data_IF_175816720106
#
_entry.id   IF_175816720106
#
_cell.length_a   1.000
_cell.length_b   1.000
_cell.length_c   1.000
_cell.angle_alpha   90.00
_cell.angle_beta   90.00
_cell.angle_gamma   90.00
#
_symmetry.space_group_name_H-M   'P 1'
#
loop_
_entity.id
_entity.type
_entity.pdbx_description
1 polymer ?
#
# COMPACT_ATOMS: atom_id res chain seq x y z
N UNK A 1 -39.73 -56.78 43.51
CA UNK A 1 -39.20 -55.65 45.20
C UNK A 1 -38.01 -54.56 44.56
N UNK A 2 -38.91 -53.69 44.42
CA UNK A 2 -39.79 -52.53 45.16
C UNK A 2 -39.56 -51.08 43.97
N UNK A 3 -40.43 -50.21 43.78
CA UNK A 3 -41.58 -49.85 43.80
C UNK A 3 -41.57 -49.77 45.74
N UNK A 4 -41.02 -48.13 45.41
CA UNK A 4 -41.02 -47.27 46.77
C UNK A 4 -39.38 -46.43 46.39
N UNK A 5 -39.65 -45.02 45.84
CA UNK A 5 -40.36 -44.30 46.54
C UNK A 5 -41.14 -43.40 44.75
N UNK A 6 -42.19 -43.71 44.76
CA UNK A 6 -42.90 -42.34 43.61
C UNK A 6 -43.32 -41.32 45.08
N UNK A 7 -43.69 -40.27 44.25
CA UNK A 7 -44.00 -38.87 45.24
C UNK A 7 -42.72 -37.96 46.06
N UNK A 8 -41.64 -37.35 44.75
CA UNK A 8 -41.63 -36.25 45.00
C UNK A 8 -42.36 -35.47 43.93
N UNK A 9 -43.40 -35.14 43.76
CA UNK A 9 -44.14 -35.09 42.29
C UNK A 9 -44.58 -33.37 42.70
N UNK A 10 -43.84 -32.65 41.65
CA UNK A 10 -44.35 -31.14 41.71
C UNK A 10 -43.45 -30.16 41.88
N UNK A 11 -42.46 -30.31 40.70
CA UNK A 11 -42.02 -28.94 40.50
C UNK A 11 -41.09 -29.19 39.06
N UNK A 12 -41.84 -29.82 38.43
CA UNK A 12 -42.24 -29.14 36.87
C UNK A 12 -41.36 -28.12 36.57
N UNK A 13 -40.77 -27.86 35.08
CA UNK A 13 -40.74 -28.44 33.96
C UNK A 13 -39.97 -27.78 33.48
N UNK A 14 -39.09 -28.88 32.17
CA UNK A 14 -39.40 -27.91 30.61
C UNK A 14 -38.28 -26.73 30.34
N UNK A 15 -37.30 -27.10 29.29
CA UNK A 15 -37.17 -28.06 28.33
C UNK A 15 -35.89 -27.87 27.73
N UNK A 16 -35.08 -28.84 27.85
CA UNK A 16 -33.88 -28.90 26.01
C UNK A 16 -32.99 -28.22 25.94
N UNK A 17 -32.03 -29.01 26.10
CA UNK A 17 -30.84 -29.40 25.15
C UNK A 17 -30.47 -28.11 24.12
N UNK A 18 -29.22 -27.45 23.92
CA UNK A 18 -28.32 -26.92 22.75
C UNK A 18 -26.72 -27.00 22.95
N UNK A 19 -26.12 -27.59 22.92
CA UNK A 19 -24.79 -27.30 22.66
C UNK A 19 -24.39 -26.87 21.26
N UNK A 20 -24.11 -25.78 21.13
CA UNK A 20 -23.34 -25.65 19.73
C UNK A 20 -23.07 -23.78 20.12
N UNK A 21 -21.63 -23.31 20.78
CA UNK A 21 -21.00 -22.58 20.33
C UNK A 21 -21.20 -21.38 20.40
N UNK A 22 -20.82 -20.39 21.26
CA UNK A 22 -20.80 -18.59 20.78
C UNK A 22 -19.03 -18.30 21.16
N UNK A 23 -18.07 -18.26 20.27
CA UNK A 23 -17.00 -17.88 20.50
C UNK A 23 -17.01 -16.44 20.21
N UNK A 24 -17.67 -15.52 21.28
CA UNK A 24 -18.07 -14.07 20.78
C UNK A 24 -16.83 -13.28 22.29
N UNK A 25 -16.75 -13.71 23.58
CA UNK A 25 -16.87 -13.33 24.93
C UNK A 25 -15.16 -13.03 24.63
N UNK A 26 -14.15 -12.87 23.93
CA UNK A 26 -12.82 -12.13 24.42
C UNK A 26 -13.05 -11.30 24.07
N UNK A 27 -13.58 -10.34 23.38
CA UNK A 27 -13.47 -8.94 22.54
C UNK A 27 -14.21 -8.00 23.18
N UNK A 28 -14.43 -7.67 24.87
CA UNK A 28 -14.72 -6.91 25.50
C UNK A 28 -14.46 -6.54 27.20
N UNK A 29 -13.03 -7.11 27.26
CA UNK A 29 -12.53 -6.53 28.68
C UNK A 29 -11.03 -6.03 28.45
N UNK A 30 -11.29 -4.97 27.85
CA UNK A 30 -10.16 -3.82 27.42
C UNK A 30 -10.99 -2.19 27.47
N UNK A 31 -11.97 -1.98 27.72
CA UNK A 31 -12.63 -0.81 27.69
C UNK A 31 -12.79 -0.21 29.12
N UNK A 32 -12.45 -0.08 29.90
CA UNK A 32 -12.45 0.48 31.50
C UNK A 32 -11.63 1.15 31.75
N UNK A 33 -10.94 1.95 31.09
CA UNK A 33 -10.80 3.47 31.82
C UNK A 33 -11.00 4.74 31.28
N UNK A 34 -12.31 5.36 31.14
CA UNK A 34 -12.80 6.76 30.80
C UNK A 34 -12.66 6.98 32.16
N UNK A 35 -11.81 8.20 32.53
CA UNK A 35 -12.41 8.93 34.05
C UNK A 35 -11.28 10.44 33.37
N UNK A 36 -12.08 11.55 33.21
CA UNK A 36 -11.44 12.87 33.20
C UNK A 36 -11.11 13.65 31.80
N UNK A 37 -11.95 13.82 30.94
CA UNK A 37 -11.40 15.41 30.28
C UNK A 37 -12.77 15.84 30.14
N UNK A 38 -13.62 16.59 30.96
CA UNK A 38 -14.99 17.54 30.65
C UNK A 38 -13.90 18.50 29.69
N UNK A 39 -14.85 18.40 28.65
CA UNK A 39 -14.95 19.82 27.39
C UNK A 39 -16.54 20.09 27.32
N UNK A 40 -16.11 21.59 27.29
CA UNK A 40 -17.26 22.57 27.21
C UNK A 40 -18.30 22.29 25.72
N UNK A 41 -19.72 22.50 25.34
CA UNK A 41 -20.22 22.40 24.53
C UNK A 41 -20.05 22.85 23.41
N UNK A 42 -20.45 22.61 22.43
CA UNK A 42 -21.00 23.20 20.95
C UNK A 42 -19.77 23.55 20.31
N UNK A 43 -18.95 22.57 19.27
CA UNK A 43 -18.92 22.76 18.00
C UNK A 43 -19.49 21.39 16.85
N UNK A 44 -19.98 21.76 15.82
CA UNK A 44 -20.63 20.40 15.03
C UNK A 44 -19.47 19.39 14.71
N UNK A 45 -20.09 18.08 15.06
CA UNK A 45 -19.45 16.89 14.49
C UNK A 45 -19.60 16.63 12.78
N UNK A 46 -18.96 16.98 12.51
CA UNK A 46 -18.80 16.74 10.88
C UNK A 46 -18.21 15.53 11.32
N UNK A 47 -19.21 14.44 10.75
CA UNK A 47 -19.41 12.80 10.37
C UNK A 47 -18.08 13.00 9.05
N UNK A 48 -17.10 12.02 9.73
CA UNK A 48 -15.92 12.01 8.49
C UNK A 48 -16.81 10.57 7.96
N UNK A 49 -17.27 10.63 6.63
CA UNK A 49 -17.70 9.73 5.83
C UNK A 49 -16.36 9.03 5.29
N UNK A 50 -15.54 8.18 6.11
CA UNK A 50 -15.45 7.22 5.98
C UNK A 50 -15.64 6.45 4.62
N UNK A 51 -14.43 6.41 3.29
CA UNK A 51 -15.11 6.11 2.06
C UNK A 51 -15.47 5.15 1.94
N UNK A 52 -16.73 4.57 2.38
CA UNK A 52 -17.31 2.91 2.33
C UNK A 52 -17.60 2.79 0.88
N UNK A 53 -16.00 2.64 -0.11
CA UNK A 53 -15.73 1.20 -0.79
C UNK A 53 -16.51 0.30 -1.22
N UNK A 54 -18.40 0.60 -1.04
CA UNK A 54 -19.23 -0.51 -1.33
C UNK A 54 -19.23 -0.54 -3.26
N UNK A 55 -18.48 -1.68 -3.12
CA UNK A 55 -18.38 -2.25 -4.63
C UNK A 55 -19.50 -2.30 -4.89
N UNK A 56 -19.95 -1.61 -5.96
CA UNK A 56 -20.58 -1.89 -7.32
C UNK A 56 -19.92 -2.30 -8.43
N UNK A 57 -19.83 -3.74 -8.80
CA UNK A 57 -19.12 -4.21 -9.89
C UNK A 57 -17.53 -4.98 -9.63
N UNK A 58 -17.50 -5.18 -8.70
CA UNK A 58 -15.93 -6.42 -9.17
C UNK A 58 -14.69 -5.34 -8.07
N UNK A 59 -14.51 -5.82 -6.80
CA UNK A 59 -13.54 -5.22 -6.48
C UNK A 59 -12.09 -5.30 -6.73
N UNK A 60 -11.45 -4.19 -6.64
CA UNK A 60 -10.26 -3.75 -7.25
C UNK A 60 -9.48 -4.47 -5.85
N UNK A 61 -8.30 -5.55 -6.35
CA UNK A 61 -7.28 -5.94 -5.22
C UNK A 61 -6.15 -5.23 -5.13
N UNK A 62 -5.90 -4.68 -3.84
CA UNK A 62 -5.48 -3.78 -3.46
C UNK A 62 -4.00 -4.34 -3.05
N UNK A 63 -2.89 -3.62 -3.34
CA UNK A 63 -1.67 -4.35 -3.45
C UNK A 63 -0.58 -3.15 -2.79
N UNK A 64 -0.48 -2.68 -1.46
CA UNK A 64 -0.03 -1.78 -1.05
C UNK A 64 1.46 -2.06 -0.67
N UNK A 65 2.37 -1.10 -1.61
CA UNK A 65 3.86 -1.49 -0.84
C UNK A 65 4.63 -2.01 0.62
N UNK A 66 3.86 -1.26 1.58
CA UNK A 66 3.66 -1.26 3.13
C UNK A 66 3.52 -3.08 3.05
N UNK A 67 2.88 -3.36 2.58
CA UNK A 67 2.96 -4.55 2.99
C UNK A 67 3.90 -5.93 2.49
N UNK A 68 4.99 -5.55 1.91
CA UNK A 68 5.85 -6.11 1.18
C UNK A 68 7.26 -5.69 1.99
N UNK A 69 6.51 -4.76 3.21
CA UNK A 69 7.99 -4.49 3.99
C UNK A 69 8.62 -2.92 3.25
N UNK A 70 8.01 -2.35 2.98
CA UNK A 70 8.57 -1.40 2.51
C UNK A 70 8.54 -0.25 3.89
N UNK A 71 9.70 0.43 4.01
CA UNK A 71 9.54 1.20 5.24
C UNK A 71 8.79 2.33 5.48
N UNK A 72 9.46 3.27 4.15
CA UNK A 72 8.74 4.66 3.71
C UNK A 72 9.50 5.73 4.59
N UNK A 73 10.58 5.79 5.02
CA UNK A 73 10.92 6.56 5.59
C UNK A 73 12.19 7.53 5.05
N UNK A 74 12.38 7.63 3.72
CA UNK A 74 13.45 8.18 2.67
C UNK A 74 14.60 7.74 3.06
N UNK A 75 14.98 6.88 3.51
CA UNK A 75 16.18 6.41 3.82
C UNK A 75 16.54 4.60 3.50
N UNK A 76 15.94 4.30 4.51
CA UNK A 76 15.94 2.66 3.67
C UNK A 76 15.50 2.08 2.35
N UNK A 77 16.48 1.35 1.82
CA UNK A 77 16.29 1.08 0.57
C UNK A 77 14.99 -0.02 0.52
N UNK A 78 13.68 0.63 0.01
CA UNK A 78 12.55 -0.26 -0.02
C UNK A 78 12.31 -0.66 -1.52
N UNK A 79 13.14 -0.74 -2.70
CA UNK A 79 13.50 -1.53 -3.43
C UNK A 79 13.31 -2.89 -3.50
N UNK A 80 13.14 -3.76 -2.75
CA UNK A 80 12.42 -5.21 -2.93
C UNK A 80 11.39 -5.01 -2.18
N UNK A 81 10.58 -4.10 -1.77
CA UNK A 81 8.90 -4.50 -1.19
C UNK A 81 8.22 -3.87 -2.59
N UNK A 82 8.80 -2.75 -3.32
CA UNK A 82 8.11 -2.35 -4.52
C UNK A 82 8.57 -3.09 -5.79
N UNK A 83 9.34 -4.09 -5.91
CA UNK A 83 9.46 -5.40 -6.62
C UNK A 83 7.88 -6.26 -6.51
N UNK A 84 8.04 -7.01 -5.31
CA UNK A 84 7.37 -8.05 -4.90
C UNK A 84 6.18 -7.48 -4.90
N UNK A 85 5.42 -6.59 -4.71
CA UNK A 85 4.72 -5.60 -4.47
C UNK A 85 4.17 -5.07 -6.13
N UNK A 86 5.12 -5.01 -6.92
CA UNK A 86 4.65 -5.06 -8.55
C UNK A 86 4.37 -6.37 -8.67
N UNK A 87 5.20 -7.20 -9.09
CA UNK A 87 5.25 -8.86 -9.42
C UNK A 87 3.57 -9.31 -9.24
N UNK A 88 3.37 -9.20 -7.29
CA UNK A 88 1.92 -8.99 -7.23
C UNK A 88 0.75 -8.27 -8.40
N UNK A 89 0.80 -7.01 -7.88
CA UNK A 89 -0.15 -6.27 -8.90
C UNK A 89 -0.17 -6.87 -10.52
N UNK A 90 1.06 -6.89 -10.51
CA UNK A 90 1.03 -7.03 -12.29
C UNK A 90 0.46 -8.41 -12.51
N UNK A 91 0.74 -9.60 -11.66
CA UNK A 91 0.03 -10.65 -12.01
C UNK A 91 -1.44 -11.26 -11.97
N UNK A 92 -2.32 -9.95 -10.96
CA UNK A 92 -3.65 -9.80 -10.73
C UNK A 92 -4.62 -9.01 -11.72
N UNK A 93 -5.76 -9.19 -12.38
CA UNK A 93 -6.62 -8.26 -13.05
C UNK A 93 -6.84 -7.86 -11.99
N UNK A 94 -7.55 -6.45 -12.30
CA UNK A 94 -8.10 -5.48 -11.47
C UNK A 94 -7.31 -5.17 -10.25
N UNK A 95 -5.89 -5.21 -10.32
CA UNK A 95 -4.97 -4.57 -8.91
C UNK A 95 -4.81 -3.63 -8.92
N UNK A 96 -4.37 -2.98 -7.82
CA UNK A 96 -4.30 -1.50 -7.19
C UNK A 96 -2.94 -1.82 -6.93
N UNK A 97 -1.54 -1.20 -7.81
CA UNK A 97 -0.60 -0.85 -6.92
C UNK A 97 -0.37 0.52 -6.51
N UNK A 98 -0.48 0.23 -4.93
CA UNK A 98 -0.26 1.34 -4.19
C UNK A 98 0.55 1.66 -3.54
N UNK A 99 1.80 3.11 -3.80
CA UNK A 99 2.45 3.79 -2.85
C UNK A 99 1.33 5.02 -1.75
N UNK A 100 1.29 4.72 -0.63
CA UNK A 100 0.78 5.23 0.16
C UNK A 100 1.02 6.54 0.68
N UNK A 101 -0.15 7.40 0.93
CA UNK A 101 0.23 8.81 1.40
C UNK A 101 1.13 8.74 2.65
N UNK A 102 1.88 9.90 2.82
CA UNK A 102 3.02 9.85 4.51
C UNK A 102 4.23 9.55 3.81
N UNK A 103 4.14 8.55 3.21
CA UNK A 103 5.59 7.55 2.85
C UNK A 103 6.42 8.40 2.05
N UNK A 104 7.59 8.07 2.33
CA UNK A 104 8.54 8.60 1.59
C UNK A 104 9.46 7.31 1.39
N UNK A 105 9.77 6.39 -0.20
CA UNK A 105 9.78 4.95 -0.33
C UNK A 105 11.34 5.59 -1.05
N UNK A 106 12.68 5.47 -0.76
CA UNK A 106 13.60 5.07 -1.61
C UNK A 106 14.31 4.25 -2.47
N UNK A 107 13.98 4.49 -3.48
CA UNK A 107 13.81 3.22 -4.59
C UNK A 107 14.84 3.26 -5.42
N UNK A 108 15.78 2.73 -5.59
CA UNK A 108 16.80 2.80 -6.44
C UNK A 108 16.56 1.63 -7.93
N UNK A 109 17.41 2.38 -9.04
CA UNK A 109 16.94 2.47 -10.52
C UNK A 109 16.15 0.52 -10.87
N UNK A 110 15.17 0.78 -11.06
CA UNK A 110 14.01 -0.22 -11.26
C UNK A 110 13.37 -0.62 -12.70
N UNK A 111 13.71 -1.78 -12.82
CA UNK A 111 12.39 -2.18 -14.24
C UNK A 111 11.33 -3.07 -13.46
N UNK A 112 10.26 -1.84 -13.96
CA UNK A 112 8.98 -2.53 -13.56
C UNK A 112 8.49 -3.15 -14.99
N UNK A 113 8.30 -4.55 -15.30
CA UNK A 113 8.24 -5.04 -16.67
C UNK A 113 6.66 -6.11 -16.47
N UNK A 114 6.02 -5.78 -17.54
CA UNK A 114 4.60 -6.43 -17.85
C UNK A 114 4.92 -8.02 -19.16
N UNK A 115 4.43 -8.39 -19.54
CA UNK A 115 2.55 -8.16 -19.70
C UNK A 115 1.80 -8.24 -18.06
N UNK A 116 1.63 -7.18 -17.93
CA UNK A 116 0.91 -7.28 -16.87
C UNK A 116 -1.44 -7.52 -17.05
N UNK A 117 -1.91 -8.27 -16.14
CA UNK A 117 -3.16 -8.64 -16.09
C UNK A 117 -3.91 -7.58 -16.52
N UNK A 118 -5.33 -7.34 -16.70
CA UNK A 118 -5.87 -6.05 -17.28
C UNK A 118 -6.49 -4.98 -16.06
N UNK A 119 -6.63 -3.98 -16.90
CA UNK A 119 -6.98 -3.20 -15.59
C UNK A 119 -6.10 -3.11 -14.49
N UNK A 120 -5.03 -2.74 -14.60
CA UNK A 120 -3.71 -2.88 -13.56
C UNK A 120 -3.92 -0.62 -13.19
N UNK A 121 -4.50 -0.36 -12.10
CA UNK A 121 -3.85 0.90 -11.88
C UNK A 121 -2.79 1.35 -10.69
N UNK A 122 -1.33 2.20 -11.21
CA UNK A 122 -0.68 2.30 -10.61
C UNK A 122 -0.82 3.60 -10.00
N UNK A 123 -1.27 3.35 -8.50
CA UNK A 123 -1.72 4.85 -7.45
C UNK A 123 -0.85 4.99 -6.33
N UNK A 124 -0.15 6.06 -7.15
CA UNK A 124 1.03 6.75 -6.45
C UNK A 124 0.24 8.02 -5.56
N UNK A 125 0.35 8.08 -4.06
CA UNK A 125 0.02 8.85 -3.47
C UNK A 125 1.05 9.42 -2.76
N UNK A 126 1.67 9.04 -2.26
CA UNK A 126 2.84 9.01 -1.62
C UNK A 126 4.38 9.53 -1.98
N UNK A 127 5.57 9.68 -1.75
CA UNK A 127 7.03 10.23 -2.25
C UNK A 127 7.65 9.09 -2.55
N UNK A 128 7.92 8.97 -4.01
CA UNK A 128 9.13 7.90 -4.32
C UNK A 128 10.37 8.75 -4.47
N UNK A 129 11.10 8.39 -4.12
CA UNK A 129 12.79 9.18 -3.85
C UNK A 129 13.44 8.46 -4.33
N UNK A 130 15.02 8.49 -5.21
CA UNK A 130 15.86 8.74 -6.09
C UNK A 130 17.18 8.61 -5.00
N UNK A 131 17.74 7.58 -5.37
CA UNK A 131 19.26 7.66 -4.82
C UNK A 131 19.64 8.92 -5.23
N UNK A 132 20.53 9.62 -4.05
CA UNK A 132 20.96 11.28 -4.58
C UNK A 132 22.78 10.82 -5.51
N UNK A 133 23.39 10.37 -4.82
CA UNK A 133 24.78 9.81 -4.77
C UNK A 133 25.08 9.51 -6.36
N UNK A 134 25.84 10.28 -7.28
CA UNK A 134 25.94 9.21 -8.70
C UNK A 134 26.65 8.09 -8.52
N UNK A 135 27.22 8.25 -7.43
CA UNK A 135 27.92 6.61 -7.29
C UNK A 135 27.38 5.11 -6.65
N UNK A 136 25.87 5.72 -6.32
CA UNK A 136 25.11 4.69 -5.87
C UNK A 136 23.78 3.75 -6.84
N UNK A 137 24.42 4.08 -8.39
CA UNK A 137 23.59 4.45 -9.46
C UNK A 137 24.09 2.97 -10.17
N UNK A 138 23.34 1.72 -10.06
CA UNK A 138 23.23 0.98 -10.98
C UNK A 138 24.02 0.79 -12.19
N UNK A 139 25.08 0.58 -12.87
CA UNK A 139 25.98 0.65 -13.70
C UNK A 139 25.17 0.18 -14.95
N UNK A 140 24.29 -0.75 -14.69
CA UNK A 140 23.35 -1.57 -15.81
C UNK A 140 22.33 -0.98 -15.74
N UNK A 141 21.80 0.17 -15.25
CA UNK A 141 21.01 1.03 -15.23
C UNK A 141 21.43 2.66 -15.35
N UNK A 142 22.60 2.93 -15.67
CA UNK A 142 23.29 4.04 -15.44
C UNK A 142 22.58 5.13 -16.26
N UNK A 143 21.54 4.95 -17.43
CA UNK A 143 20.43 6.34 -17.85
C UNK A 143 18.95 6.12 -17.66
N UNK A 144 18.71 4.96 -16.26
CA UNK A 144 16.91 4.95 -16.26
C UNK A 144 17.24 5.03 -14.62
N UNK A 145 15.61 5.07 -13.84
CA UNK A 145 15.22 5.77 -13.55
C UNK A 145 14.25 4.27 -12.73
N UNK A 146 13.10 4.85 -12.54
CA UNK A 146 11.67 3.92 -12.94
C UNK A 146 11.42 3.62 -14.65
N UNK A 147 11.61 2.61 -14.62
CA UNK A 147 11.64 1.71 -15.66
C UNK A 147 10.20 1.19 -16.05
N UNK A 148 9.15 1.85 -16.80
CA UNK A 148 7.85 1.08 -16.85
C UNK A 148 7.65 0.57 -18.21
N UNK A 149 8.10 -1.01 -18.43
CA UNK A 149 8.12 -1.71 -19.93
C UNK A 149 6.74 -2.84 -20.19
N UNK A 150 6.45 -2.41 -21.59
CA UNK A 150 6.13 -4.01 -21.94
C UNK A 150 4.30 -3.47 -20.82
N UNK A 151 3.43 -2.37 -20.91
CA UNK A 151 2.30 -2.38 -20.06
C UNK A 151 1.06 -2.01 -20.93
N UNK A 152 0.09 -2.60 -20.96
CA UNK A 152 -1.06 -2.79 -21.95
C UNK A 152 -2.21 -2.57 -20.67
N UNK A 153 -3.54 -0.88 -21.30
CA UNK A 153 -3.84 -0.53 -20.86
C UNK A 153 -4.00 -0.56 -19.04
N UNK A 154 -2.80 0.29 -18.81
CA UNK A 154 -3.14 0.62 -17.80
C UNK A 154 -3.02 2.38 -16.99
N UNK A 155 -3.32 2.32 -15.54
CA UNK A 155 -4.06 3.78 -15.52
C UNK A 155 -2.90 4.05 -14.11
N UNK A 156 -1.83 5.10 -14.54
CA UNK A 156 -1.19 5.81 -13.71
C UNK A 156 -1.91 7.03 -13.17
N UNK A 157 -2.12 6.93 -12.04
CA UNK A 157 -3.20 7.97 -11.16
C UNK A 157 -2.70 8.47 -9.68
N UNK A 158 -3.04 9.41 -8.76
CA UNK A 158 -2.31 9.97 -7.22
C UNK A 158 -1.92 10.77 -7.37
N UNK A 159 -1.89 11.43 -6.26
CA UNK A 159 -1.27 12.79 -6.08
C UNK A 159 0.02 13.30 -5.39
N UNK A 160 0.82 12.16 -5.51
CA UNK A 160 2.44 11.67 -4.84
C UNK A 160 3.27 12.52 -5.87
N UNK A 161 4.41 12.26 -5.41
CA UNK A 161 5.52 13.19 -6.10
C UNK A 161 6.82 11.93 -6.20
N UNK A 162 7.08 12.16 -7.61
CA UNK A 162 8.36 11.10 -8.35
C UNK A 162 10.01 12.61 -7.79
N UNK A 163 10.44 12.68 -7.10
CA UNK A 163 11.36 13.22 -6.31
C UNK A 163 13.23 12.19 -7.02
N UNK A 164 13.63 12.96 -8.11
CA UNK A 164 14.26 12.40 -8.74
C UNK A 164 16.05 12.53 -8.31
N UNK A 165 16.01 13.30 -6.71
CA UNK A 165 17.01 13.45 -6.09
C UNK A 165 18.49 14.24 -6.88
N UNK A 166 18.02 14.98 -8.19
CA UNK A 166 19.10 15.67 -9.25
C UNK A 166 19.91 16.51 -8.98
N UNK A 167 19.86 17.23 -7.80
CA UNK A 167 21.15 18.10 -7.35
C UNK A 167 22.49 17.95 -7.45
N UNK A 168 22.98 16.79 -7.01
CA UNK A 168 24.17 15.69 -6.91
C UNK A 168 24.39 15.50 -8.35
N UNK A 169 23.47 15.29 -9.45
CA UNK A 169 23.37 14.75 -10.63
C UNK A 169 24.08 16.60 -11.52
N UNK A 170 23.44 17.35 -11.39
CA UNK A 170 23.49 18.55 -11.98
C UNK A 170 25.08 19.29 -11.46
N UNK A 171 24.95 19.23 -10.27
CA UNK A 171 26.56 20.04 -9.80
C UNK A 171 27.60 19.35 -10.49
N UNK A 172 27.24 18.09 -10.84
CA UNK A 172 28.74 17.09 -11.81
C UNK A 172 28.52 17.54 -12.83
N UNK A 173 27.47 17.70 -13.82
CA UNK A 173 27.61 17.86 -14.74
C UNK A 173 28.32 18.88 -16.09
N UNK A 174 29.04 18.43 -17.19
CA UNK A 174 29.65 19.13 -17.68
C UNK A 174 28.92 20.18 -18.80
N UNK A 175 27.11 20.04 -18.40
CA UNK A 175 26.84 21.15 -19.16
C UNK A 175 26.21 22.23 -17.99
N UNK A 176 26.72 22.27 -16.87
CA UNK A 176 26.78 23.45 -15.94
C UNK A 176 28.19 23.54 -15.66
N UNK A 177 29.21 22.72 -15.61
CA UNK A 177 30.35 23.36 -15.73
C UNK A 177 31.78 22.51 -16.82
N UNK A 178 32.43 23.22 -17.45
CA UNK A 178 33.01 22.30 -18.71
C UNK A 178 34.41 22.22 -17.89
N UNK A 179 34.75 21.95 -16.68
CA UNK A 179 36.01 21.37 -16.61
C UNK A 179 35.35 19.71 -15.63
N UNK A 180 34.28 19.66 -15.28
CA UNK A 180 33.26 18.37 -15.25
C UNK A 180 33.04 17.26 -16.48
N UNK A 181 33.93 16.00 -16.03
CA UNK A 181 33.64 15.15 -16.71
C UNK A 181 32.17 15.06 -17.65
N UNK A 182 32.00 14.81 -18.74
CA UNK A 182 30.28 14.54 -19.41
C UNK A 182 29.98 13.22 -19.04
N UNK A 183 29.64 13.16 -18.15
CA UNK A 183 28.38 12.28 -18.07
C UNK A 183 26.99 12.91 -17.78
N UNK A 184 26.33 11.55 -18.22
CA UNK A 184 24.40 11.90 -18.66
C UNK A 184 23.64 11.26 -17.49
N UNK A 185 22.57 11.98 -17.12
CA UNK A 185 22.22 11.60 -15.84
C UNK A 185 21.23 10.69 -16.25
N UNK A 186 20.64 10.13 -15.54
CA UNK A 186 19.39 9.07 -15.43
C UNK A 186 17.81 9.55 -15.62
N UNK A 187 17.29 9.21 -16.77
CA UNK A 187 15.71 9.50 -16.90
C UNK A 187 14.84 9.21 -15.84
N UNK A 188 14.46 10.06 -15.18
CA UNK A 188 13.67 9.77 -13.84
C UNK A 188 12.54 8.56 -13.84
N UNK A 189 11.39 8.75 -15.27
CA UNK A 189 10.75 8.13 -15.38
C UNK A 189 10.61 8.04 -16.75
N UNK A 190 9.97 6.78 -16.86
CA UNK A 190 10.01 5.95 -18.65
C UNK A 190 9.09 5.27 -18.65
N UNK A 191 8.49 5.31 -19.30
CA UNK A 191 7.42 4.78 -20.38
C UNK A 191 7.53 3.73 -21.28
N UNK A 192 8.13 2.83 -21.58
CA UNK A 192 8.68 2.19 -22.86
C UNK A 192 7.82 0.92 -23.21
N UNK A 193 7.85 1.12 -24.91
CA UNK A 193 7.10 -0.58 -25.15
C UNK A 193 5.67 -0.41 -24.79
N UNK A 194 5.31 0.32 -25.10
CA UNK A 194 4.03 -0.24 -23.88
C UNK A 194 2.87 0.74 -24.97
N UNK A 195 1.39 0.20 -24.60
CA UNK A 195 0.17 0.60 -25.31
C UNK A 195 -0.61 1.06 -24.29
N UNK A 196 -1.79 2.05 -24.98
CA UNK A 196 -3.05 2.25 -23.94
C UNK A 196 -3.18 3.11 -22.57
N UNK A 197 -1.48 3.56 -22.06
CA UNK A 197 -1.19 3.90 -21.04
C UNK A 197 -2.18 5.34 -21.07
N UNK A 198 -2.29 5.47 -19.56
CA UNK A 198 -2.66 6.90 -19.33
C UNK A 198 -1.99 7.55 -18.19
N UNK A 199 -2.14 8.69 -17.89
CA UNK A 199 -1.20 9.78 -17.34
C UNK A 199 -2.33 10.48 -16.20
#
# INVERSE_FOLDING_TARGET
MDKLFIIALLGLLILVNGAAENLVYNRFAMLEELESFEVDDEDDWVLFDSPSWTSERGGKVLVNVDSFGAVGDGISDDTQAFVKAWATACAVPKSVFLVPSGGRYLVNATRFKGPCADNLIIQIDGTIVAPDEPKNWDPNLARLWLDFTKLNGVLFQGNGVIDGSGSKWWASSCKRNKTNPCREAPTAFTIDSSSSVKL
#
